data_IF_652962319249
#
_entry.id   IF_652962319249
#
_cell.length_a   1.000
_cell.length_b   1.000
_cell.length_c   1.000
_cell.angle_alpha   90.00
_cell.angle_beta   90.00
_cell.angle_gamma   90.00
#
_symmetry.space_group_name_H-M   'P 1'
#
loop_
_entity.id
_entity.type
_entity.pdbx_description
1 polymer ?
#
# COMPACT_ATOMS: atom_id res chain seq x y z
N UNK A 1 -2.17 -9.57 4.75
CA UNK A 1 -1.35 -8.97 4.87
C UNK A 1 -0.70 -8.10 6.23
N UNK A 2 -1.39 -8.53 7.58
CA UNK A 2 -1.08 -7.84 8.96
C UNK A 2 0.66 -8.20 9.10
N UNK A 3 1.24 -8.43 8.15
CA UNK A 3 2.85 -8.62 8.55
C UNK A 3 3.35 -7.14 7.54
N UNK A 4 2.82 -7.30 6.44
CA UNK A 4 2.87 -6.14 5.21
C UNK A 4 2.72 -4.71 6.00
N UNK A 5 1.61 -4.89 6.70
CA UNK A 5 1.20 -3.45 7.57
C UNK A 5 1.96 -3.26 8.78
N UNK A 6 2.12 -4.05 9.29
CA UNK A 6 3.47 -3.71 10.74
C UNK A 6 4.62 -3.08 9.86
N UNK A 7 5.02 -4.11 8.66
CA UNK A 7 6.25 -3.79 8.27
C UNK A 7 6.26 -1.78 7.51
N UNK A 8 4.98 -2.10 6.99
CA UNK A 8 5.09 -0.23 6.05
C UNK A 8 5.24 0.24 7.38
N UNK A 9 4.35 0.47 7.98
CA UNK A 9 4.00 1.46 9.50
C UNK A 9 5.47 1.72 10.25
N UNK A 10 6.44 0.68 10.08
CA UNK A 10 7.67 0.94 10.22
C UNK A 10 8.35 1.56 9.73
N UNK A 11 8.37 1.41 8.47
CA UNK A 11 9.32 2.16 7.44
C UNK A 11 9.16 3.43 7.26
N UNK A 12 7.89 3.97 6.88
CA UNK A 12 7.00 5.28 6.58
C UNK A 12 7.09 5.48 8.11
N UNK A 13 6.82 5.42 9.50
CA UNK A 13 6.88 5.80 10.78
C UNK A 13 5.35 6.47 10.64
N UNK A 14 4.62 5.63 10.08
CA UNK A 14 3.11 6.14 10.94
C UNK A 14 2.35 4.96 11.11
N UNK A 15 1.98 5.55 12.18
CA UNK A 15 0.75 4.37 13.26
C UNK A 15 -0.56 3.91 12.35
N UNK A 16 -1.18 5.29 11.84
CA UNK A 16 -2.06 5.40 10.88
C UNK A 16 -2.51 4.69 9.43
N UNK A 17 -1.23 4.06 9.19
CA UNK A 17 -1.35 3.34 8.04
C UNK A 17 -2.03 2.22 7.79
N UNK A 18 -2.89 1.53 6.96
CA UNK A 18 -3.39 0.29 6.99
C UNK A 18 -3.31 0.00 5.74
N UNK A 19 -4.05 -1.34 5.53
CA UNK A 19 -3.45 -2.07 4.46
C UNK A 19 -5.12 -3.12 3.85
N UNK A 20 -6.20 -2.44 3.27
CA UNK A 20 -7.07 -3.42 3.51
C UNK A 20 -7.13 -3.97 1.86
N UNK A 21 -7.47 -5.41 2.06
CA UNK A 21 -7.53 -5.80 1.36
C UNK A 21 -9.01 -5.85 0.26
N UNK A 22 -8.81 -6.17 -1.07
CA UNK A 22 -9.70 -6.13 -2.04
C UNK A 22 -10.65 -6.88 -2.05
N UNK A 23 -11.72 -6.94 -2.21
CA UNK A 23 -12.94 -8.14 -1.98
C UNK A 23 -13.16 -8.90 -3.26
N UNK A 24 -12.34 -8.19 -4.36
CA UNK A 24 -12.47 -9.14 -5.63
C UNK A 24 -11.29 -9.68 -6.73
N UNK A 25 -9.97 -8.70 -5.96
CA UNK A 25 -8.82 -9.06 -6.49
C UNK A 25 -7.70 -9.75 -4.78
N UNK A 26 -7.40 -10.93 -5.18
CA UNK A 26 -6.60 -11.75 -4.21
C UNK A 26 -5.39 -11.59 -4.23
N UNK A 27 -4.62 -10.84 -5.11
CA UNK A 27 -3.58 -10.68 -5.17
C UNK A 27 -2.94 -8.76 -4.77
N UNK A 28 -4.16 -8.11 -4.62
CA UNK A 28 -4.06 -6.58 -4.67
C UNK A 28 -4.62 -6.22 -3.15
N UNK A 29 -4.04 -5.74 -2.93
CA UNK A 29 -4.81 -4.54 -1.57
C UNK A 29 -4.45 -2.89 -1.21
N UNK A 30 -5.51 -2.10 -0.91
CA UNK A 30 -5.46 -0.39 -1.05
C UNK A 30 -4.47 -0.35 0.42
N UNK A 31 -3.66 0.56 0.09
CA UNK A 31 -2.97 1.25 1.39
C UNK A 31 -3.71 2.62 1.81
N UNK A 32 -4.15 3.16 2.80
CA UNK A 32 -4.18 4.04 3.58
C UNK A 32 -3.72 4.78 4.48
N UNK A 33 -3.68 6.23 4.94
CA UNK A 33 -3.25 6.67 6.08
C UNK A 33 -4.11 7.74 6.29
N UNK A 34 -4.46 7.09 7.73
CA UNK A 34 -5.96 7.96 8.18
C UNK A 34 -7.13 7.07 7.35
N UNK A 35 -7.75 8.18 6.64
CA UNK A 35 -8.65 7.84 5.81
C UNK A 35 -8.67 8.20 4.44
N UNK A 36 -7.09 8.20 3.88
CA UNK A 36 -6.55 8.61 2.71
C UNK A 36 -5.81 7.95 1.78
N UNK A 37 -6.74 7.30 0.98
CA UNK A 37 -6.69 6.18 -0.28
C UNK A 37 -4.77 6.91 -0.78
N UNK A 38 -3.27 6.09 -0.51
CA UNK A 38 -2.45 7.07 -0.99
C UNK A 38 -2.01 5.39 -1.95
N UNK A 39 -2.31 4.37 -1.65
CA UNK A 39 -1.91 3.59 -3.27
C UNK A 39 -2.51 2.28 -2.98
N UNK A 40 -1.69 1.09 -4.50
CA UNK A 40 -1.61 0.16 -4.16
C UNK A 40 -0.78 -0.75 -3.50
N UNK A 41 -1.24 -2.05 -3.48
CA UNK A 41 0.06 -2.60 -2.82
C UNK A 41 -0.60 -4.17 -3.57
N UNK A 42 0.47 -4.99 -4.37
CA UNK A 42 0.08 -6.45 -5.07
C UNK A 42 1.34 -7.32 -4.79
N UNK A 43 0.77 -8.32 -4.98
CA UNK A 43 1.85 -9.47 -4.67
C UNK A 43 2.09 -10.05 -5.92
N UNK A 44 3.76 -9.88 -6.20
CA UNK A 44 4.43 -10.40 -6.79
C UNK A 44 5.20 -11.87 -6.63
N UNK A 45 4.93 -12.93 -7.21
CA UNK A 45 5.24 -14.25 -6.87
C UNK A 45 6.14 -14.81 -7.87
N UNK A 46 6.69 -14.57 -8.93
CA UNK A 46 7.39 -14.89 -9.69
C UNK A 46 8.84 -15.23 -9.06
N UNK A 47 9.58 -16.13 -9.91
CA UNK A 47 10.86 -16.56 -9.80
C UNK A 47 10.86 -17.59 -8.41
N UNK A 48 9.64 -18.02 -7.45
CA UNK A 48 9.50 -18.26 -5.94
C UNK A 48 9.97 -17.80 -5.62
N UNK A 49 10.21 -15.98 -5.65
CA UNK A 49 10.35 -15.38 -4.65
C UNK A 49 9.11 -14.44 -4.46
N UNK A 50 8.59 -14.34 -2.63
CA UNK A 50 7.33 -13.38 -2.71
C UNK A 50 7.78 -12.08 -2.26
N UNK A 51 7.07 -11.39 -3.09
CA UNK A 51 7.29 -9.75 -2.83
C UNK A 51 6.14 -8.87 -2.86
N UNK A 52 6.15 -8.04 -2.37
CA UNK A 52 5.08 -6.83 -2.48
C UNK A 52 5.43 -5.71 -2.98
N UNK A 53 4.79 -5.42 -3.87
CA UNK A 53 4.82 -4.18 -4.76
C UNK A 53 3.73 -3.05 -4.76
N UNK A 54 4.64 -2.06 -3.48
CA UNK A 54 3.67 -0.74 -3.36
C UNK A 54 4.01 0.49 -4.42
N UNK A 55 2.41 1.00 -5.30
CA UNK A 55 2.49 1.83 -6.03
C UNK A 55 1.80 2.83 -5.89
N UNK A 56 2.41 4.40 -5.32
CA UNK A 56 1.47 5.21 -4.80
C UNK A 56 1.56 6.61 -5.83
N UNK A 57 0.17 6.63 -6.96
CA UNK A 57 0.29 7.76 -7.37
C UNK A 57 -0.01 8.74 -6.94
N UNK A 58 1.12 9.59 -7.60
CA UNK A 58 1.24 11.07 -7.23
C UNK A 58 0.65 12.30 -8.46
N UNK A 59 -0.59 12.61 -8.48
CA UNK A 59 -0.87 13.46 -9.64
C UNK A 59 -0.28 15.21 -9.00
N UNK A 60 -0.54 15.30 -10.30
CA UNK A 60 -0.10 16.95 -10.39
C UNK A 60 -0.83 17.82 -9.54
N UNK A 61 -1.79 17.64 -9.39
CA UNK A 61 -3.10 18.53 -8.78
C UNK A 61 -2.83 17.88 -7.20
N UNK A 62 -2.30 17.50 -6.88
CA UNK A 62 -1.94 17.24 -5.12
C UNK A 62 -0.52 17.72 -5.32
N UNK A 63 0.33 17.99 -6.02
CA UNK A 63 1.24 18.60 -5.88
C UNK A 63 1.00 20.25 -5.70
N UNK A 64 0.08 20.79 -6.82
CA UNK A 64 -0.62 21.93 -6.25
C UNK A 64 -1.00 22.86 -4.97
N UNK A 65 -1.34 21.96 -4.12
CA UNK A 65 -1.65 21.84 -2.99
C UNK A 65 -0.76 22.62 -1.91
N UNK A 66 0.45 21.99 -1.87
CA UNK A 66 1.41 22.12 -1.22
C UNK A 66 2.03 23.68 -1.05
#
# INVERSE_FOLDING_TARGET
MVRVQAYMRKVFGTKTLSVRARPKIKDSAEVYVGEDFIGTLSVDNEDGELCYQFQMPILEIDLEEI
#
